data_IF_439217925780
#
_entry.id   IF_439217925780
#
_cell.length_a   1.000
_cell.length_b   1.000
_cell.length_c   1.000
_cell.angle_alpha   90.00
_cell.angle_beta   90.00
_cell.angle_gamma   90.00
#
_symmetry.space_group_name_H-M   'P 1'
#
loop_
_entity.id
_entity.type
_entity.pdbx_description
1 polymer ?
#
# COMPACT_ATOMS: atom_id res chain seq x y z
N UNK A 1 21.39 11.98 -7.56
CA UNK A 1 19.79 11.04 -7.70
C UNK A 1 19.53 9.79 -7.22
N UNK A 2 18.54 9.40 -6.76
CA UNK A 2 18.43 7.98 -6.24
C UNK A 2 16.79 8.38 -4.52
N UNK A 3 15.93 9.36 -5.20
CA UNK A 3 15.12 9.65 -4.30
C UNK A 3 14.19 8.67 -4.26
N UNK A 4 13.56 7.80 -5.39
CA UNK A 4 12.82 6.69 -5.31
C UNK A 4 12.92 5.73 -4.22
N UNK A 5 14.27 5.11 -3.85
CA UNK A 5 14.40 4.33 -2.72
C UNK A 5 14.14 4.74 -1.20
N UNK A 6 14.77 5.75 -1.21
CA UNK A 6 14.67 7.33 -0.38
C UNK A 6 12.70 7.02 0.65
N UNK A 7 11.76 7.35 -0.74
CA UNK A 7 10.31 7.73 -0.42
C UNK A 7 9.59 6.42 0.09
N UNK A 8 10.52 4.86 -0.84
CA UNK A 8 9.94 3.58 -0.82
C UNK A 8 9.88 3.53 1.31
N UNK A 9 10.83 3.46 1.53
CA UNK A 9 11.45 3.24 3.08
C UNK A 9 10.83 4.17 3.89
N UNK A 10 10.27 5.29 3.68
CA UNK A 10 9.56 5.96 4.88
C UNK A 10 8.17 6.08 4.40
N UNK A 11 7.47 5.71 3.36
CA UNK A 11 6.34 5.22 2.86
C UNK A 11 5.96 3.92 3.36
N UNK A 12 6.94 2.79 2.97
CA UNK A 12 6.83 1.70 4.04
C UNK A 12 7.27 1.67 5.49
N UNK A 13 7.63 2.36 6.47
CA UNK A 13 7.45 2.76 7.84
C UNK A 13 6.83 3.58 8.25
N UNK A 14 6.01 4.14 7.52
CA UNK A 14 4.36 4.97 7.75
C UNK A 14 3.54 3.99 7.80
N UNK A 15 3.52 2.90 6.98
CA UNK A 15 2.38 1.60 6.56
C UNK A 15 2.63 1.15 8.20
N UNK A 16 3.76 0.57 8.52
CA UNK A 16 4.56 -0.40 9.55
C UNK A 16 4.00 0.55 10.64
N UNK A 17 3.64 2.19 11.04
CA UNK A 17 3.76 2.75 12.43
C UNK A 17 2.42 2.47 12.37
N UNK A 18 1.42 2.57 11.25
CA UNK A 18 0.16 3.10 11.14
C UNK A 18 -0.77 1.62 11.25
N UNK A 19 -0.26 0.54 10.94
CA UNK A 19 -0.60 -1.04 10.72
C UNK A 19 0.12 -2.02 11.72
N UNK A 20 0.55 -2.10 12.73
CA UNK A 20 2.04 -2.58 13.32
C UNK A 20 1.74 -3.78 13.58
N UNK A 21 0.30 -4.73 13.64
CA UNK A 21 0.09 -5.54 13.36
C UNK A 21 -0.62 -6.85 12.41
N UNK A 22 -0.29 -5.78 11.03
CA UNK A 22 -0.92 -6.32 10.04
C UNK A 22 -0.14 -5.95 8.72
N UNK A 23 0.48 -7.07 8.10
CA UNK A 23 1.54 -7.13 7.03
C UNK A 23 0.35 -7.16 5.51
N UNK A 24 -0.68 -7.19 5.62
CA UNK A 24 -1.62 -7.54 4.49
C UNK A 24 -2.92 -6.83 5.52
N UNK A 25 -3.06 -5.39 4.43
CA UNK A 25 -4.01 -4.54 4.41
C UNK A 25 -5.20 -5.56 3.61
N UNK A 26 -6.42 -5.18 4.21
CA UNK A 26 -7.53 -4.73 3.21
C UNK A 26 -7.71 -4.27 2.14
N UNK A 27 -8.70 -3.84 0.92
CA UNK A 27 -8.54 -3.00 -0.08
C UNK A 27 -9.44 -1.72 0.88
N UNK A 28 -10.08 -1.53 1.90
CA UNK A 28 -10.62 -0.78 2.24
C UNK A 28 -9.34 0.05 3.32
N UNK A 29 -8.88 -0.69 4.29
CA UNK A 29 -7.58 -0.09 4.88
C UNK A 29 -6.19 0.81 3.89
N UNK A 30 -6.29 -0.25 2.46
CA UNK A 30 -5.73 0.37 1.96
C UNK A 30 -6.52 1.59 1.30
N UNK A 31 -7.17 1.92 0.71
CA UNK A 31 -8.03 2.90 0.33
C UNK A 31 -8.06 4.25 1.05
N UNK A 32 -8.38 3.95 2.50
CA UNK A 32 -7.73 4.87 3.62
C UNK A 32 -6.70 5.69 3.74
N UNK A 33 -5.44 4.56 3.12
CA UNK A 33 -4.09 5.61 3.05
C UNK A 33 -3.69 6.06 2.00
N UNK A 34 -4.50 5.22 0.91
CA UNK A 34 -4.28 6.58 -0.31
C UNK A 34 -5.17 7.54 -0.46
N UNK A 35 -6.22 7.53 0.63
CA UNK A 35 -7.08 8.78 -0.06
C UNK A 35 -7.76 9.12 -1.19
N UNK A 36 -8.12 7.08 -1.23
CA UNK A 36 -8.91 7.23 -2.96
C UNK A 36 -9.95 6.24 -3.11
N UNK A 37 -11.11 6.25 -3.47
CA UNK A 37 -12.45 5.00 -3.79
C UNK A 37 -11.91 4.09 -3.55
N UNK A 38 -12.28 2.77 -2.49
CA UNK A 38 -12.01 1.32 -2.49
C UNK A 38 -11.98 0.56 -3.95
N UNK A 39 -12.69 0.99 -4.75
CA UNK A 39 -13.07 0.54 -6.06
C UNK A 39 -11.16 0.86 -7.20
N UNK A 40 -11.33 1.94 -6.74
CA UNK A 40 -9.67 2.60 -7.29
C UNK A 40 -8.84 1.94 -6.94
N UNK A 41 -8.26 1.35 -5.85
CA UNK A 41 -7.59 0.17 -5.52
C UNK A 41 -7.12 -0.70 -6.03
N UNK A 42 -8.26 -1.82 -6.51
CA UNK A 42 -7.30 -2.67 -7.50
C UNK A 42 -7.20 -1.91 -8.83
N UNK A 43 -7.99 -1.25 -9.29
CA UNK A 43 -7.44 -0.25 -10.94
C UNK A 43 -5.67 0.06 -10.46
N UNK A 44 -5.33 0.65 -8.97
CA UNK A 44 -4.69 1.21 -9.33
C UNK A 44 -3.10 0.48 -8.88
N UNK A 45 -3.33 -0.94 -8.29
CA UNK A 45 -2.70 -1.76 -7.67
C UNK A 45 -2.24 -3.14 -8.74
N UNK A 46 -3.22 -3.22 -9.27
CA UNK A 46 -3.62 -4.22 -10.27
C UNK A 46 -3.48 -5.38 -10.10
N UNK A 47 -2.59 -6.39 -10.89
CA UNK A 47 -2.02 -7.66 -10.23
C UNK A 47 -1.04 -7.82 -8.89
N UNK A 48 -1.24 -6.68 -8.40
CA UNK A 48 -0.63 -6.27 -6.75
C UNK A 48 -1.78 -6.82 -5.82
N UNK A 49 -2.70 -6.76 -6.19
CA UNK A 49 -3.91 -7.26 -5.31
C UNK A 49 -4.06 -8.85 -5.36
N UNK A 50 -3.99 -9.14 -3.85
CA UNK A 50 -4.14 -10.76 -4.03
C UNK A 50 -5.71 -11.32 -3.37
N UNK A 51 -5.55 -12.66 -3.42
CA UNK A 51 -7.26 -13.22 -3.92
C UNK A 51 -7.20 -12.85 -2.55
N UNK A 52 -8.76 -12.66 -2.11
CA UNK A 52 -9.95 -12.19 -0.96
C UNK A 52 -9.23 -10.58 -0.81
N UNK A 53 -9.31 -9.73 -1.48
CA UNK A 53 -8.94 -8.37 -1.63
C UNK A 53 -8.09 -7.45 -0.89
N UNK A 54 -6.65 -8.47 -0.51
CA UNK A 54 -5.74 -8.09 -0.10
C UNK A 54 -4.52 -7.49 -0.23
N UNK A 55 -3.92 -6.70 0.20
CA UNK A 55 -2.41 -6.19 -0.30
C UNK A 55 -1.59 -5.86 0.78
N UNK A 56 -0.57 -6.49 0.20
CA UNK A 56 0.93 -6.05 1.26
C UNK A 56 1.27 -4.87 1.42
N UNK A 57 1.66 -4.27 2.38
CA UNK A 57 2.55 -3.28 2.90
C UNK A 57 3.56 -2.50 1.94
N UNK A 58 4.08 -3.81 1.02
CA UNK A 58 5.37 -3.60 0.06
C UNK A 58 4.86 -3.08 -1.18
N UNK A 59 3.46 -3.80 -1.54
CA UNK A 59 3.32 -3.49 -2.72
C UNK A 59 2.48 -1.95 -2.78
N UNK A 60 1.81 -1.92 -1.28
CA UNK A 60 1.30 -0.60 -1.13
C UNK A 60 2.23 0.68 -1.42
N UNK A 61 3.51 0.27 -0.42
CA UNK A 61 4.35 1.34 -0.51
C UNK A 61 5.34 1.87 -2.04
N UNK A 62 5.66 0.60 -2.49
CA UNK A 62 5.89 0.86 -3.93
C UNK A 62 5.36 1.21 -4.85
N UNK A 63 3.57 1.26 -4.94
CA UNK A 63 2.95 2.07 -5.94
C UNK A 63 2.83 3.72 -5.65
N UNK A 64 3.63 4.14 -4.70
CA UNK A 64 3.31 5.84 -3.94
C UNK A 64 4.94 5.54 -3.84
N UNK A 65 5.52 5.28 -4.45
CA UNK A 65 7.13 5.62 -4.86
C UNK A 65 7.55 6.23 -5.75
#
# INVERSE_FOLDING_TARGET
MAREKENYRDNLQRLDERFPDKELLNVKEAAVWLGVDPRTVPKLLGSKVLPGSKVSKVALAKAIS
#
